data_IF_210097553989
#
_entry.id   IF_210097553989
#
_cell.length_a   1.000
_cell.length_b   1.000
_cell.length_c   1.000
_cell.angle_alpha   90.00
_cell.angle_beta   90.00
_cell.angle_gamma   90.00
#
_symmetry.space_group_name_H-M   'P 1'
#
loop_
_entity.id
_entity.type
_entity.pdbx_description
1 polymer ?
#
# COMPACT_ATOMS: atom_id res chain seq x y z
N UNK A 1 6.99 8.54 2.57
CA UNK A 1 6.56 6.98 2.47
C UNK A 1 5.73 6.52 0.85
N UNK A 2 5.98 5.70 0.03
CA UNK A 2 5.12 5.54 -0.63
C UNK A 2 3.87 4.46 -0.69
N UNK A 3 3.62 3.23 0.60
CA UNK A 3 2.60 3.18 0.79
C UNK A 3 2.37 3.45 2.07
N UNK A 4 1.13 3.35 2.31
CA UNK A 4 0.34 3.75 3.81
C UNK A 4 -0.60 2.40 4.48
N UNK A 5 -0.06 1.82 5.29
CA UNK A 5 -0.88 0.57 5.40
C UNK A 5 -0.98 0.73 7.19
N UNK A 6 -2.05 1.42 7.54
CA UNK A 6 -2.28 2.07 9.23
C UNK A 6 -2.83 0.28 10.00
N UNK A 7 -3.42 -0.42 9.01
CA UNK A 7 -4.04 -1.69 9.70
C UNK A 7 -3.32 -2.93 8.67
N UNK A 8 -3.09 -4.03 9.08
CA UNK A 8 -3.60 -5.18 8.06
C UNK A 8 -4.60 -5.88 7.13
N UNK A 9 -5.66 -5.20 7.04
CA UNK A 9 -7.17 -4.84 6.27
C UNK A 9 -6.62 -3.68 5.25
N UNK A 10 -6.47 -4.41 4.10
CA UNK A 10 -6.43 -2.95 3.14
C UNK A 10 -7.46 -2.16 2.88
N UNK A 11 -8.89 -2.65 2.72
CA UNK A 11 -10.04 -1.14 2.95
C UNK A 11 -10.06 -0.13 4.44
N UNK A 12 -9.62 -1.28 5.00
CA UNK A 12 -9.66 -0.42 6.39
C UNK A 12 -8.38 0.86 6.47
N UNK A 13 -7.20 0.07 5.87
CA UNK A 13 -6.32 1.11 5.61
C UNK A 13 -6.87 2.60 4.37
N UNK A 14 -7.33 2.20 3.62
CA UNK A 14 -7.50 2.93 2.63
C UNK A 14 -8.94 4.09 2.74
N UNK A 15 -9.37 3.67 3.90
CA UNK A 15 -11.05 4.29 4.36
C UNK A 15 -10.37 5.02 5.52
N UNK A 16 -9.25 4.84 6.16
CA UNK A 16 -8.48 5.74 7.05
C UNK A 16 -7.70 7.20 6.69
N UNK A 17 -7.70 6.93 5.34
CA UNK A 17 -6.82 8.00 4.71
C UNK A 17 -7.19 9.08 4.56
N UNK A 18 -6.67 10.51 4.75
CA UNK A 18 -7.43 11.46 4.59
C UNK A 18 -7.11 11.67 2.52
N UNK A 19 -7.71 12.41 2.04
CA UNK A 19 -8.09 12.72 0.71
C UNK A 19 -6.50 12.71 -0.17
N UNK A 20 -5.70 13.69 0.24
CA UNK A 20 -4.39 13.63 -0.05
C UNK A 20 -3.45 12.23 0.21
N UNK A 21 -3.55 11.75 0.56
CA UNK A 21 -2.84 10.52 0.85
C UNK A 21 -3.41 9.12 0.23
N UNK A 22 -4.65 9.67 0.19
CA UNK A 22 -5.22 8.08 -0.29
C UNK A 22 -5.35 8.13 -2.22
N UNK A 23 -5.33 9.64 -2.32
CA UNK A 23 -4.93 10.16 -3.91
C UNK A 23 -3.58 9.56 -4.16
N UNK A 24 -2.98 10.01 -3.09
CA UNK A 24 -0.79 9.71 -3.49
C UNK A 24 -0.81 8.05 -3.39
N UNK A 25 -1.55 7.07 -3.00
CA UNK A 25 -1.38 5.77 -2.73
C UNK A 25 -1.71 5.31 -4.20
N UNK A 26 -2.63 5.72 -4.91
CA UNK A 26 -2.78 4.92 -6.16
C UNK A 26 -1.77 5.16 -6.90
N UNK A 27 -1.69 6.65 -7.17
CA UNK A 27 -0.07 7.16 -7.74
C UNK A 27 1.16 6.01 -7.73
N UNK A 28 1.07 5.74 -6.38
CA UNK A 28 2.45 5.45 -5.40
C UNK A 28 2.42 4.07 -5.69
N UNK A 29 1.48 3.24 -5.89
CA UNK A 29 1.39 1.73 -5.97
C UNK A 29 1.81 1.52 -7.41
N UNK A 30 1.47 2.44 -8.31
CA UNK A 30 2.06 2.70 -9.67
C UNK A 30 3.52 2.38 -9.92
N UNK A 31 4.37 3.31 -9.14
CA UNK A 31 5.80 3.26 -8.84
C UNK A 31 6.48 2.12 -8.57
N UNK A 32 5.49 1.93 -6.93
CA UNK A 32 6.34 0.57 -6.51
C UNK A 32 6.40 -0.73 -7.56
N UNK A 33 4.73 -0.75 -8.20
CA UNK A 33 4.84 -1.88 -9.36
C UNK A 33 5.90 -1.60 -10.18
N UNK A 34 6.16 -0.51 -11.03
CA UNK A 34 7.28 -0.54 -11.71
C UNK A 34 8.41 -0.47 -11.47
N UNK A 35 8.99 -0.32 -9.94
CA UNK A 35 9.89 -0.60 -8.88
C UNK A 35 10.11 -1.96 -9.22
N UNK A 36 9.30 -2.67 -9.21
CA UNK A 36 9.51 -4.42 -8.98
C UNK A 36 9.66 -5.26 -10.36
N UNK A 37 8.70 -4.80 -11.71
CA UNK A 37 8.68 -5.23 -12.62
C UNK A 37 9.14 -4.76 -13.97
N UNK A 38 9.62 -3.29 -13.88
CA UNK A 38 10.64 -2.97 -14.96
C UNK A 38 12.17 -3.13 -14.58
N UNK A 39 12.61 -3.71 -15.81
CA UNK A 39 14.17 -3.33 -15.93
C UNK A 39 14.41 -1.64 -15.55
N UNK A 40 15.43 -1.39 -14.98
CA UNK A 40 16.21 -0.35 -15.13
C UNK A 40 15.23 1.10 -14.40
N UNK A 41 14.18 0.67 -13.66
CA UNK A 41 13.46 1.69 -13.07
C UNK A 41 14.43 2.05 -11.59
N UNK A 42 14.84 3.27 -11.80
CA UNK A 42 15.38 3.94 -10.74
C UNK A 42 14.94 3.63 -9.25
N UNK A 43 13.92 3.48 -8.65
CA UNK A 43 13.60 3.38 -7.41
C UNK A 43 13.53 1.80 -7.11
N UNK A 44 13.84 0.95 -8.08
CA UNK A 44 13.96 -0.95 -7.53
C UNK A 44 14.49 -0.85 -6.87
N UNK A 45 15.94 -0.26 -6.02
CA UNK A 45 16.28 -0.68 -4.54
C UNK A 45 15.77 0.17 -3.64
N UNK A 46 14.94 0.70 -3.35
CA UNK A 46 14.13 1.47 -2.48
C UNK A 46 13.57 0.80 -1.68
N UNK A 47 13.39 1.20 -0.02
CA UNK A 47 13.28 -0.18 0.79
C UNK A 47 11.75 -0.56 0.50
N UNK A 48 11.02 0.63 0.30
CA UNK A 48 9.64 0.75 0.17
C UNK A 48 9.07 -0.34 -1.37
N UNK A 49 10.20 -0.48 -2.37
CA UNK A 49 9.45 -1.30 -3.34
C UNK A 49 10.23 -2.66 -2.46
N UNK A 50 11.13 -2.71 -2.18
CA UNK A 50 11.93 -4.44 -2.10
C UNK A 50 10.89 -4.57 -1.06
N UNK A 51 10.28 -4.12 -0.08
CA UNK A 51 9.14 -4.46 1.34
C UNK A 51 8.44 -5.33 0.27
N UNK A 52 8.07 -5.28 -1.39
CA UNK A 52 6.65 -5.80 -1.68
C UNK A 52 7.20 -6.86 -2.79
N UNK A 53 8.57 -7.06 -2.87
CA UNK A 53 9.43 -8.28 -3.87
C UNK A 53 8.48 -10.00 -3.66
N UNK A 54 8.26 -9.93 -4.63
CA UNK A 54 7.69 -11.05 -4.57
C UNK A 54 6.05 -11.33 -4.17
N UNK A 55 5.09 -10.28 -4.25
CA UNK A 55 4.19 -9.59 -3.43
C UNK A 55 3.22 -9.09 -4.24
N UNK A 56 3.98 -8.87 -6.06
CA UNK A 56 3.37 -8.01 -7.08
C UNK A 56 1.77 -7.80 -6.55
N UNK A 57 1.11 -8.58 -6.68
CA UNK A 57 0.04 -8.83 -7.19
C UNK A 57 -0.93 -8.60 -5.67
N UNK A 58 -0.20 -8.31 -4.39
CA UNK A 58 -1.14 -7.84 -2.97
C UNK A 58 -0.79 -6.64 -3.06
N UNK A 59 0.43 -5.90 -3.72
CA UNK A 59 0.57 -4.81 -3.65
C UNK A 59 -0.65 -4.20 -4.75
N UNK A 60 -0.81 -4.36 -5.88
CA UNK A 60 -1.69 -4.24 -6.84
C UNK A 60 -3.09 -4.20 -6.51
N UNK A 61 -3.34 -5.58 -5.60
CA UNK A 61 -4.60 -5.62 -4.74
C UNK A 61 -4.92 -4.28 -4.11
N UNK A 62 -4.12 -4.11 -3.15
CA UNK A 62 -3.86 -3.03 -2.44
C UNK A 62 -4.41 -1.39 -3.07
N UNK A 63 -3.57 -1.50 -3.76
CA UNK A 63 -3.53 0.15 -5.12
C UNK A 63 -4.90 0.01 -5.62
N UNK A 64 -5.38 -0.98 -5.97
CA UNK A 64 -6.80 -1.07 -6.66
C UNK A 64 -7.83 -0.61 -5.36
N UNK A 65 -7.76 -1.42 -4.25
CA UNK A 65 -8.55 -1.04 -3.19
C UNK A 65 -8.49 0.63 -2.80
N UNK A 66 -7.43 0.98 -2.72
CA UNK A 66 -7.19 2.61 -3.03
C UNK A 66 -8.08 3.33 -3.73
N UNK A 67 -7.77 2.91 -5.08
CA UNK A 67 -8.64 3.29 -6.01
C UNK A 67 -10.38 3.29 -5.83
N UNK A 68 -10.70 2.10 -5.42
CA UNK A 68 -12.39 1.87 -5.01
C UNK A 68 -12.85 2.90 -3.90
N UNK A 69 -11.77 3.03 -3.06
CA UNK A 69 -12.59 4.12 -1.87
C UNK A 69 -12.48 5.48 -2.57
N UNK A 70 -11.53 5.85 -3.22
CA UNK A 70 -11.35 6.91 -3.91
C UNK A 70 -12.51 7.32 -4.80
N UNK A 71 -12.97 6.33 -5.38
CA UNK A 71 -13.90 6.46 -6.77
C UNK A 71 -14.86 6.21 -5.91
N UNK A 72 -15.47 5.91 -5.00
CA UNK A 72 -16.75 5.74 -3.44
C UNK A 72 -16.59 6.88 -2.85
N UNK A 73 -15.72 7.84 -2.71
CA UNK A 73 -15.72 9.23 -2.40
C UNK A 73 -16.19 10.05 -3.36
N UNK A 74 -16.52 10.04 -4.70
CA UNK A 74 -16.84 10.51 -5.66
C UNK A 74 -15.73 10.94 -7.10
N UNK A 75 -14.89 10.52 -6.74
CA UNK A 75 -13.60 11.17 -7.65
C UNK A 75 -13.60 10.32 -8.52
N UNK A 76 -12.60 11.08 -10.02
CA UNK A 76 -12.31 9.89 -10.85
C UNK A 76 -11.77 9.38 -10.98
N UNK A 77 -11.28 7.96 -10.89
CA UNK A 77 -9.92 7.27 -11.33
C UNK A 77 -9.35 6.81 -12.82
N UNK A 78 -8.05 7.06 -13.08
CA UNK A 78 -7.36 6.66 -14.11
C UNK A 78 -5.80 5.57 -13.44
N UNK A 79 -5.94 5.32 -12.24
CA UNK A 79 -4.71 4.59 -11.95
C UNK A 79 -4.87 2.86 -11.83
N UNK A 80 -6.35 2.37 -12.49
CA UNK A 80 -6.56 1.51 -11.87
C UNK A 80 -6.39 0.46 -13.02
N UNK A 81 -6.46 1.09 -14.09
CA UNK A 81 -6.22 0.38 -15.17
C UNK A 81 -4.95 0.30 -15.84
N UNK A 82 -4.06 1.47 -15.45
CA UNK A 82 -2.20 1.16 -15.54
C UNK A 82 -2.36 0.55 -14.25
N UNK A 83 -2.14 0.06 -13.38
CA UNK A 83 -2.25 -1.06 -12.17
C UNK A 83 -1.88 -2.57 -13.08
N UNK A 84 -3.71 -2.90 -13.18
CA UNK A 84 -3.52 -4.08 -13.46
C UNK A 84 -2.58 -4.25 -14.95
N UNK A 85 -2.55 -2.85 -16.26
CA UNK A 85 -1.52 -3.20 -17.17
C UNK A 85 -0.49 -4.01 -16.89
N UNK A 86 -0.13 -3.57 -16.33
CA UNK A 86 1.85 -3.43 -16.08
C UNK A 86 2.12 -4.65 -15.30
N UNK A 87 1.22 -5.39 -14.02
CA UNK A 87 1.02 -6.34 -13.72
C UNK A 87 0.82 -7.66 -14.85
N UNK A 88 -0.19 -7.55 -15.68
CA UNK A 88 -0.44 -8.23 -17.09
C UNK A 88 0.73 -8.33 -17.47
N UNK A 89 1.41 -7.27 -18.02
CA UNK A 89 2.97 -7.60 -18.72
C UNK A 89 3.92 -8.38 -18.19
N UNK A 90 4.12 -8.37 -16.50
CA UNK A 90 4.61 -8.67 -15.74
C UNK A 90 3.99 -10.15 -15.57
N UNK A 91 3.55 -10.66 -16.47
CA UNK A 91 2.80 -12.09 -15.98
C UNK A 91 1.93 -12.47 -15.34
N UNK A 92 1.27 -11.57 -14.60
CA UNK A 92 -0.12 -12.28 -13.62
C UNK A 92 -1.23 -11.55 -14.06
N UNK A 93 -1.95 -12.35 -14.82
CA UNK A 93 -3.02 -11.78 -15.18
C UNK A 93 -4.63 -11.64 -14.80
N UNK A 94 -4.50 -12.10 -13.47
CA UNK A 94 -5.82 -12.09 -12.44
C UNK A 94 -5.23 -11.20 -10.87
N UNK A 95 -5.99 -10.58 -10.49
CA UNK A 95 -5.97 -9.79 -9.44
C UNK A 95 -6.86 -10.45 -8.03
N UNK A 96 -6.50 -11.06 -7.41
CA UNK A 96 -7.24 -11.99 -6.10
C UNK A 96 -7.40 -10.91 -5.36
N UNK A 97 -8.65 -10.86 -4.13
CA UNK A 97 -9.41 -10.69 -3.44
C UNK A 97 -8.25 -10.50 -2.06
N UNK A 98 -8.44 -9.61 -0.78
CA UNK A 98 -7.18 -10.10 -0.23
C UNK A 98 -7.11 -11.37 1.08
N UNK A 99 -8.40 -11.67 1.21
CA UNK A 99 -9.14 -13.07 1.11
C UNK A 99 -8.25 -14.16 0.68
N UNK A 100 -8.59 -13.97 -0.44
CA UNK A 100 -7.96 -15.40 -1.54
C UNK A 100 -6.36 -15.45 -1.48
N UNK A 101 -5.80 -14.30 -1.51
CA UNK A 101 -4.37 -14.00 -1.46
C UNK A 101 -4.01 -14.38 -0.05
N UNK A 102 -4.67 -14.22 1.34
CA UNK A 102 -4.52 -14.78 2.31
C UNK A 102 -4.55 -16.15 2.25
N UNK A 103 -5.66 -16.69 1.72
CA UNK A 103 -5.81 -18.67 1.56
C UNK A 103 -4.92 -18.93 1.00
N UNK A 104 -4.62 -18.40 -0.11
CA UNK A 104 -2.95 -19.09 -0.59
C UNK A 104 -1.86 -18.58 -0.42
N UNK A 105 -1.15 -18.18 0.72
CA UNK A 105 -0.09 -17.59 1.39
C UNK A 105 0.72 -16.21 0.39
N UNK A 106 -0.11 -15.68 -0.31
CA UNK A 106 0.53 -14.84 -1.31
C UNK A 106 0.32 -13.23 -0.50
N UNK A 107 0.37 -13.07 0.82
CA UNK A 107 0.17 -12.21 1.15
C UNK A 107 1.63 -11.78 2.08
N UNK A 108 2.16 -10.78 1.81
CA UNK A 108 3.55 -10.25 2.46
C UNK A 108 3.34 -10.69 4.13
N UNK A 109 4.84 -11.58 4.86
CA UNK A 109 4.54 -11.59 5.77
C UNK A 109 4.53 -10.62 7.00
N UNK A 110 4.94 -9.40 6.73
CA UNK A 110 4.53 -8.69 7.75
C UNK A 110 4.01 -8.08 7.54
N UNK A 111 2.25 -8.05 7.40
CA UNK A 111 0.94 -7.75 6.52
C UNK A 111 0.21 -8.18 7.94
N UNK A 112 0.31 -7.39 9.23
CA UNK A 112 -0.46 -8.06 10.77
C UNK A 112 1.03 -7.90 11.70
N UNK A 113 1.83 -7.90 11.11
CA UNK A 113 2.81 -7.12 12.45
C UNK A 113 2.82 -5.90 12.68
N UNK A 114 2.44 -5.38 14.03
CA UNK A 114 2.11 -4.13 14.70
C UNK A 114 2.50 -3.34 14.96
N UNK A 115 4.38 -3.75 14.73
CA UNK A 115 5.50 -2.67 14.94
C UNK A 115 5.10 -1.91 13.40
N UNK A 116 5.21 -2.99 12.40
CA UNK A 116 4.89 -2.33 10.69
C UNK A 116 3.93 -1.41 11.06
N UNK A 117 2.70 -1.59 11.38
CA UNK A 117 1.37 -1.24 11.25
C UNK A 117 1.24 0.26 12.06
N UNK A 118 1.92 -0.01 13.37
CA UNK A 118 1.76 1.25 14.13
C UNK A 118 2.76 2.76 13.68
N UNK A 119 4.42 2.31 13.00
CA UNK A 119 4.88 2.70 12.36
C UNK A 119 3.94 3.59 11.26
N UNK A 120 3.49 3.20 10.38
CA UNK A 120 2.63 3.87 9.87
C UNK A 120 1.64 5.01 10.41
N UNK A 121 0.47 4.67 11.04
CA UNK A 121 0.16 5.47 12.17
C UNK A 121 1.36 6.77 12.71
N UNK A 122 1.93 6.46 13.17
CA UNK A 122 2.75 7.12 13.70
C UNK A 122 3.64 8.49 12.51
N UNK A 123 3.79 8.01 11.46
CA UNK A 123 3.97 8.69 10.11
C UNK A 123 2.74 9.38 9.57
N UNK A 124 1.53 8.91 9.62
CA UNK A 124 0.36 9.50 9.02
C UNK A 124 0.26 10.54 10.47
N UNK A 125 0.08 10.14 11.62
CA UNK A 125 0.35 11.47 12.37
C UNK A 125 1.26 12.60 12.17
N UNK A 126 2.20 12.43 11.77
CA UNK A 126 3.15 13.53 11.91
C UNK A 126 2.62 13.94 10.30
N UNK A 127 2.08 13.29 9.29
CA UNK A 127 1.68 14.30 7.99
C UNK A 127 0.05 15.08 8.34
N UNK A 128 -0.67 14.67 9.11
CA UNK A 128 -1.49 15.76 9.77
C UNK A 128 -2.58 15.18 10.68
N UNK A 129 -1.92 15.88 11.64
CA UNK A 129 -2.22 15.54 13.07
C UNK A 129 -3.69 15.89 13.48
N UNK A 130 -4.72 16.93 12.77
CA UNK A 130 -5.94 16.88 13.00
C UNK A 130 -6.98 16.04 12.34
N UNK A 131 -6.15 15.16 11.55
CA UNK A 131 -7.13 14.31 10.64
C UNK A 131 -7.08 12.63 11.13
N UNK A 132 -5.79 12.91 11.91
CA UNK A 132 -5.38 11.27 12.30
C UNK A 132 -5.40 10.83 13.89
N UNK A 133 -5.37 11.99 15.00
CA UNK A 133 -5.36 12.12 16.05
C UNK A 133 -6.60 11.60 16.54
N UNK A 134 -7.65 11.46 16.40
CA UNK A 134 -8.94 10.20 16.67
C UNK A 134 -9.08 9.25 16.17
N UNK A 135 -7.89 8.81 15.23
CA UNK A 135 -7.78 7.29 14.53
C UNK A 135 -6.88 6.54 15.55
N UNK A 136 -5.70 7.50 15.56
CA UNK A 136 -4.67 6.86 16.47
C UNK A 136 -4.30 7.25 17.83
N UNK A 137 -5.29 7.58 18.62
CA UNK A 137 -5.01 8.31 19.76
C UNK A 137 -4.02 7.79 20.77
N UNK A 138 -3.46 6.49 20.38
CA UNK A 138 -2.89 5.28 21.17
C UNK A 138 -1.10 5.14 20.60
N UNK A 139 -1.48 6.19 19.75
CA UNK A 139 0.18 5.47 19.08
C UNK A 139 0.91 6.99 19.23
N UNK A 140 2.22 7.59 19.32
CA UNK A 140 2.84 8.85 19.70
C UNK A 140 3.45 8.91 18.19
N UNK A 141 3.72 10.13 17.78
CA UNK A 141 3.87 11.15 16.34
C UNK A 141 5.33 10.74 15.86
N UNK A 142 6.07 10.32 16.66
CA UNK A 142 8.03 10.23 16.67
C UNK A 142 8.45 8.55 16.33
N UNK A 143 7.51 7.90 16.14
CA UNK A 143 8.15 6.85 16.07
C UNK A 143 8.92 6.17 14.50
N UNK A 144 10.14 6.10 14.08
CA UNK A 144 10.89 5.49 13.65
C UNK A 144 9.41 4.56 12.61
N UNK A 145 10.06 4.69 10.98
CA UNK A 145 9.10 4.24 10.43
C UNK A 145 10.29 2.52 10.05
N UNK A 146 8.66 1.52 10.15
CA UNK A 146 9.24 0.13 10.14
C UNK A 146 9.93 -0.22 8.29
N UNK A 147 11.02 -0.14 7.86
CA UNK A 147 10.73 -1.12 6.44
C UNK A 147 10.66 -2.57 6.70
N UNK A 148 9.62 -3.51 6.12
CA UNK A 148 10.61 -5.15 6.20
C UNK A 148 11.23 -5.00 5.18
N UNK A 149 12.46 -6.11 5.36
CA UNK A 149 12.91 -6.58 4.80
C UNK A 149 12.00 -7.32 3.27
N UNK A 150 12.66 -7.88 2.27
CA UNK A 150 11.88 -8.77 1.60
C UNK A 150 11.12 -10.05 2.08
N UNK A 151 10.41 -10.68 1.97
CA UNK A 151 10.03 -12.00 2.46
C UNK A 151 10.73 -13.04 1.87
N UNK A 152 11.72 -13.75 2.67
CA UNK A 152 12.74 -14.86 2.04
C UNK A 152 11.47 -16.01 1.67
#
# INVERSE_FOLDING_TARGET
>A
MQTFLPYPDFERSARSLDDKRLGKQRVEGIQVLRGLVRPGYGWRHHPAVLMWKGHEEALVRYALTCCEVWVGRGFADTCATTLVTDLREAGTSTVRSQPELREAAALPVWLGDEAFHRSHRSALLRKDPEHYRSLFSDVPDDLPYVWPGPSR
#
